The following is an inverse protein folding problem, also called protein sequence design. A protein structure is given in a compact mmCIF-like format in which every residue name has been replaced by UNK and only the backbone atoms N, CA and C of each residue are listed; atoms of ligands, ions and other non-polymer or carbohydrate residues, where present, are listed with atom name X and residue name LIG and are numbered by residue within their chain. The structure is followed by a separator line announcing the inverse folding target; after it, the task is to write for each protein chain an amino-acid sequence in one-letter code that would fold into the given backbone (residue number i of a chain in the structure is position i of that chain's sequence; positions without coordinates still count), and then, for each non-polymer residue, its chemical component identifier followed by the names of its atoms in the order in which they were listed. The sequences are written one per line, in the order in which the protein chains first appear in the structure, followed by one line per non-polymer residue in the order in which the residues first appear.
data_IF_386520445608
#
_entry.id   IF_386520445608
#
_cell.length_a   1.000
_cell.length_b   1.000
_cell.length_c   1.000
_cell.angle_alpha   90.00
_cell.angle_beta   90.00
_cell.angle_gamma   90.00
#
_symmetry.space_group_name_H-M   'P 1'
#
loop_
_entity.id
_entity.type
_entity.pdbx_description
1 polymer ?
#
# COMPACT_ATOMS: atom_id res chain seq x y z
N UNK A 1 6.71 18.37 -11.00
CA UNK A 1 6.10 18.80 -9.79
C UNK A 1 6.94 18.04 -8.37
N UNK A 2 7.58 18.44 -7.77
CA UNK A 2 8.05 17.49 -6.44
C UNK A 2 7.06 17.62 -5.63
N UNK A 3 6.81 16.10 -4.79
CA UNK A 3 5.61 16.48 -4.16
C UNK A 3 6.03 17.03 -2.59
N UNK A 4 5.59 17.79 -1.91
CA UNK A 4 5.56 18.64 -1.05
C UNK A 4 4.84 18.24 0.11
N UNK A 5 3.27 18.31 0.07
CA UNK A 5 2.69 18.07 0.70
C UNK A 5 1.54 16.54 0.51
N UNK A 6 1.66 15.63 1.29
CA UNK A 6 0.36 14.75 1.26
C UNK A 6 -1.01 14.82 1.95
N UNK A 7 -1.84 14.24 1.73
CA UNK A 7 -3.00 13.99 1.84
C UNK A 7 -3.46 12.55 1.98
N UNK A 8 -4.11 11.78 3.44
CA UNK A 8 -4.60 10.70 2.87
C UNK A 8 -6.06 10.73 2.81
N UNK A 9 -6.24 9.90 1.69
CA UNK A 9 -7.54 9.83 1.05
C UNK A 9 -8.37 9.10 0.89
N UNK A 10 -9.59 9.38 1.54
CA UNK A 10 -11.19 8.84 1.71
C UNK A 10 -11.75 9.08 0.83
N UNK A 11 -13.01 8.04 0.75
CA UNK A 11 -14.27 8.24 0.19
C UNK A 11 -15.22 9.43 0.07
N UNK A 12 -15.23 9.69 1.22
CA UNK A 12 -15.68 11.65 1.20
C UNK A 12 -15.51 12.40 1.07
N UNK A 13 -13.52 12.53 0.48
CA UNK A 13 -12.97 13.47 0.14
C UNK A 13 -12.74 13.60 -0.80
N UNK A 14 -13.49 12.99 -2.02
CA UNK A 14 -13.33 12.19 -3.91
C UNK A 14 -13.52 14.30 -4.32
N UNK A 15 -14.41 14.77 -3.97
CA UNK A 15 -14.58 15.94 -4.35
C UNK A 15 -14.13 16.62 -4.05
N UNK A 16 -13.29 16.90 -3.00
CA UNK A 16 -12.23 18.23 -3.30
C UNK A 16 -11.09 17.22 -3.61
N UNK A 17 -10.81 16.48 -3.09
CA UNK A 17 -9.43 15.98 -4.27
C UNK A 17 -9.64 16.48 -5.62
N UNK A 18 -10.64 15.83 -6.49
CA UNK A 18 -10.76 16.59 -7.71
C UNK A 18 -10.71 17.65 -8.14
N UNK A 19 -11.03 18.47 -7.23
CA UNK A 19 -10.90 20.04 -6.93
C UNK A 19 -9.88 20.71 -6.79
N UNK A 20 -8.77 20.01 -5.80
CA UNK A 20 -7.68 20.46 -5.15
C UNK A 20 -6.57 20.84 -6.59
N UNK A 21 -5.94 22.30 -6.16
CA UNK A 21 -4.95 22.97 -7.46
C UNK A 21 -4.03 22.89 -6.50
N UNK A 22 -3.92 23.08 -5.41
CA UNK A 22 -2.35 23.14 -4.59
C UNK A 22 -0.93 22.86 -5.25
N UNK A 23 -0.26 23.44 -4.99
CA UNK A 23 1.31 22.86 -6.13
C UNK A 23 1.74 21.79 -4.69
N UNK A 24 2.10 21.06 -5.61
CA UNK A 24 2.87 19.75 -4.82
C UNK A 24 2.05 18.97 -4.05
N UNK A 25 0.82 18.86 -3.99
CA UNK A 25 -0.21 17.92 -3.32
C UNK A 25 -0.56 17.20 -3.70
N UNK A 26 -0.15 16.09 -2.96
CA UNK A 26 -0.07 14.17 -3.41
C UNK A 26 -0.95 13.34 -2.28
N UNK A 27 -2.00 12.80 -2.95
CA UNK A 27 -2.33 11.48 -2.31
C UNK A 27 -1.98 10.03 -1.78
N UNK A 28 -2.58 10.10 -0.42
CA UNK A 28 -2.14 8.75 -0.05
C UNK A 28 -3.23 7.42 0.09
N UNK A 29 -3.47 6.49 -0.77
CA UNK A 29 -4.53 5.97 -0.51
C UNK A 29 -3.82 3.98 0.39
N UNK A 30 -4.84 3.51 1.16
CA UNK A 30 -4.74 1.78 0.95
C UNK A 30 -5.20 1.23 -0.12
N UNK A 31 -4.05 0.47 -0.92
CA UNK A 31 -4.33 0.30 -1.95
C UNK A 31 -5.42 -1.42 -2.10
N UNK A 32 -5.57 -1.75 -0.83
CA UNK A 32 -6.60 -2.62 -0.30
C UNK A 32 -8.02 -2.34 -0.62
N UNK A 33 -8.30 -1.01 -0.54
CA UNK A 33 -9.35 -0.03 -1.12
C UNK A 33 -9.73 -0.29 -2.28
N UNK A 34 -8.96 -0.61 -3.12
CA UNK A 34 -8.75 -0.50 -4.99
C UNK A 34 -8.11 -1.69 -5.79
N UNK A 35 -8.16 -2.88 -5.10
CA UNK A 35 -7.87 -4.37 -5.47
C UNK A 35 -9.14 -5.39 -5.86
N UNK A 36 -9.93 -4.25 -6.60
CA UNK A 36 -11.14 -4.80 -7.34
C UNK A 36 -10.98 -4.95 -8.90
N UNK A 37 -11.44 -5.13 -9.76
CA UNK A 37 -11.08 -5.38 -11.21
C UNK A 37 -12.29 -4.52 -11.54
N UNK A 38 -12.99 -3.37 -11.23
CA UNK A 38 -13.23 -1.99 -11.58
C UNK A 38 -14.36 -1.35 -10.61
N UNK A 39 -14.66 -0.93 -10.70
CA UNK A 39 -15.72 -0.09 -10.34
C UNK A 39 -15.65 1.66 -10.23
N UNK A 40 -16.41 2.27 -9.34
CA UNK A 40 -16.87 3.54 -9.20
C UNK A 40 -15.28 4.28 -8.39
N UNK A 41 -14.89 3.83 -7.81
CA UNK A 41 -13.93 3.77 -6.76
C UNK A 41 -11.95 3.89 -7.64
N UNK A 42 -12.07 3.11 -8.67
CA UNK A 42 -11.11 3.03 -9.25
C UNK A 42 -10.87 4.11 -10.42
N UNK A 43 -12.17 4.63 -10.95
CA UNK A 43 -12.60 5.34 -11.69
C UNK A 43 -12.43 6.71 -11.26
N UNK A 44 -12.60 6.88 -9.98
CA UNK A 44 -12.35 8.20 -9.23
C UNK A 44 -10.74 8.49 -8.81
N UNK A 45 -10.42 6.96 -8.54
CA UNK A 45 -8.61 7.65 -8.45
C UNK A 45 -7.64 7.83 -9.58
N UNK A 46 -8.24 7.29 -10.37
CA UNK A 46 -7.39 7.20 -11.51
C UNK A 46 -7.93 8.80 -12.63
N UNK A 47 -8.99 9.41 -11.65
CA UNK A 47 -9.19 10.95 -12.19
C UNK A 47 -8.11 11.37 -11.42
N UNK A 48 -8.21 11.48 -10.21
CA UNK A 48 -7.06 11.84 -9.13
C UNK A 48 -5.83 11.82 -9.38
N UNK A 49 -5.31 10.60 -9.95
CA UNK A 49 -4.31 10.17 -10.84
C UNK A 49 -3.34 11.35 -11.69
N UNK A 50 -4.44 11.12 -12.60
CA UNK A 50 -3.95 12.27 -13.41
C UNK A 50 -3.55 14.08 -13.18
N UNK A 51 -4.02 14.09 -12.05
CA UNK A 51 -3.51 15.62 -11.73
C UNK A 51 -3.23 15.72 -10.62
N UNK A 52 -2.65 14.76 -9.67
CA UNK A 52 -1.62 14.72 -8.22
C UNK A 52 -1.02 13.10 -8.65
N UNK A 53 0.20 13.12 -7.70
CA UNK A 53 0.89 11.57 -7.45
C UNK A 53 0.17 11.35 -6.78
N UNK A 54 0.61 10.12 -6.54
CA UNK A 54 0.12 8.85 -5.91
C UNK A 54 1.04 8.09 -4.54
N UNK A 55 0.55 7.93 -3.07
CA UNK A 55 1.37 6.99 -2.78
C UNK A 55 0.41 6.19 -2.20
N UNK A 56 0.88 4.68 -2.71
CA UNK A 56 0.36 3.36 -1.87
C UNK A 56 0.80 2.76 -0.86
N UNK A 57 -0.59 2.72 0.34
CA UNK A 57 0.40 2.78 1.76
C UNK A 57 -0.32 0.93 2.27
N UNK A 58 -0.09 0.02 2.19
CA UNK A 58 -0.58 -1.20 2.55
C UNK A 58 -0.65 -1.19 3.71
N UNK A 59 -2.01 -2.11 4.33
CA UNK A 59 -2.11 -2.33 5.55
C UNK A 59 -2.13 -3.88 5.55
N UNK A 60 -2.25 -4.80 4.75
CA UNK A 60 -3.08 -5.78 4.97
C UNK A 60 -1.81 -7.29 3.99
N UNK A 61 -0.66 -6.50 3.48
CA UNK A 61 0.66 -7.83 3.45
C UNK A 61 1.24 -8.20 4.29
N UNK A 62 0.88 -8.13 5.57
CA UNK A 62 1.01 -8.98 6.85
C UNK A 62 3.34 -9.15 6.50
N UNK A 63 4.00 -8.14 6.38
CA UNK A 63 5.41 -8.59 6.31
C UNK A 63 5.72 -9.33 7.38
N UNK A 64 5.34 -8.76 8.54
CA UNK A 64 5.52 -9.75 10.11
C UNK A 64 5.50 -11.19 10.42
N UNK A 65 3.82 -11.63 9.44
CA UNK A 65 3.58 -13.11 9.58
C UNK A 65 4.67 -14.24 9.87
N UNK A 66 4.38 -15.38 10.18
CA UNK A 66 5.01 -16.72 9.87
C UNK A 66 4.86 -17.20 8.79
N UNK A 67 4.53 -16.76 7.65
CA UNK A 67 4.35 -17.17 6.38
C UNK A 67 4.82 -16.59 5.70
N UNK A 68 5.11 -16.40 3.95
CA UNK A 68 5.42 -15.69 2.99
C UNK A 68 4.54 -14.79 2.72
N UNK A 69 3.99 -13.89 1.74
CA UNK A 69 3.00 -13.00 1.88
C UNK A 69 1.92 -13.68 0.54
N UNK A 70 0.83 -13.27 0.88
CA UNK A 70 0.19 -13.86 -0.12
C UNK A 70 0.28 -13.72 -1.48
N UNK A 71 0.49 -14.60 -2.45
CA UNK A 71 0.75 -13.99 -3.78
C UNK A 71 -0.19 -13.56 -4.65
N UNK A 72 -1.60 -13.50 -4.33
CA UNK A 72 -2.87 -12.70 -4.83
C UNK A 72 -2.97 -11.83 -4.24
N UNK A 73 -2.36 -11.22 -3.30
CA UNK A 73 -2.52 -9.93 -2.82
C UNK A 73 -0.82 -8.96 -3.43
N UNK A 74 -0.28 -10.20 -3.70
CA UNK A 74 0.71 -9.38 -3.99
C UNK A 74 0.42 -8.86 -5.52
N UNK A 75 -0.14 -10.04 -6.13
CA UNK A 75 -0.12 -9.75 -7.72
C UNK A 75 -1.16 -8.16 -7.60
N UNK A 76 -2.46 -8.29 -6.57
CA UNK A 76 -3.62 -7.14 -6.96
C UNK A 76 -2.69 -6.27 -6.48
N UNK A 77 -1.25 -5.58 -5.65
CA UNK A 77 -1.15 -4.81 -5.19
C UNK A 77 0.01 -4.31 -6.64
N UNK A 78 0.71 -5.32 -7.20
CA UNK A 78 1.55 -5.58 -8.76
C UNK A 78 0.66 -4.83 -9.71
N UNK A 79 -0.65 -5.29 -10.13
CA UNK A 79 -1.46 -4.26 -10.74
C UNK A 79 -1.83 -2.99 -10.18
N UNK A 80 -2.02 -2.54 -9.22
CA UNK A 80 -2.41 -1.28 -8.68
C UNK A 80 -1.05 -0.65 -9.13
N UNK A 81 -0.10 -0.70 -8.86
CA UNK A 81 1.58 0.20 -8.89
C UNK A 81 1.99 -0.25 -10.57
N UNK A 82 1.31 -1.17 -11.22
CA UNK A 82 1.64 -0.89 -12.50
C UNK A 82 0.78 0.51 -13.74
N UNK A 83 -0.56 0.29 -12.56
CA UNK A 83 -1.41 0.74 -13.30
C UNK A 83 -1.53 2.91 -12.83
N UNK A 84 -1.34 2.88 -11.35
CA UNK A 84 -1.45 4.18 -11.12
C UNK A 84 0.28 4.83 -10.98
N UNK A 85 1.54 3.84 -11.50
CA UNK A 85 2.92 4.72 -11.01
C UNK A 85 2.82 5.31 -9.98
N UNK A 86 2.44 4.98 -8.70
CA UNK A 86 2.95 5.24 -7.60
C UNK A 86 4.29 6.16 -7.66
N UNK A 87 3.80 7.45 -6.89
CA UNK A 87 5.96 7.65 -6.35
C UNK A 87 6.23 6.93 -5.22
N UNK A 88 5.64 6.48 -4.11
CA UNK A 88 5.73 5.76 -3.32
C UNK A 88 4.89 4.37 -3.04
N UNK A 89 5.60 3.55 -2.52
CA UNK A 89 4.60 1.75 -2.20
C UNK A 89 5.57 2.06 -0.44
N UNK A 90 4.26 1.52 0.38
CA UNK A 90 4.91 1.35 1.60
C UNK A 90 4.07 0.47 2.16
N UNK A 91 4.61 -0.41 3.37
CA UNK A 91 3.54 -1.36 3.80
C UNK A 91 3.88 -1.30 5.89
N UNK A 92 2.76 -1.82 6.05
CA UNK A 92 3.22 -1.99 7.66
C UNK A 92 3.99 -2.79 8.01
N UNK A 93 4.99 -2.42 8.98
CA UNK A 93 5.88 -3.90 9.57
C UNK A 93 5.14 -4.05 10.86
N UNK A 94 4.38 -5.07 10.17
CA UNK A 94 2.95 -5.89 11.29
C UNK A 94 2.26 -6.90 10.48
N UNK A 95 1.87 -8.15 11.53
CA UNK A 95 1.37 -8.94 10.81
C UNK A 95 -0.25 -8.63 11.13
N UNK A 96 -1.35 -9.11 10.14
CA UNK A 96 -2.59 -9.22 10.43
C UNK A 96 -3.01 -10.59 9.91
N UNK A 97 -2.19 -11.30 9.66
CA UNK A 97 -2.67 -13.05 9.20
C UNK A 97 -2.07 -13.74 9.70
N UNK A 98 -2.93 -15.21 10.39
CA UNK A 98 -2.03 -15.72 10.74
C UNK A 98 -2.69 -17.73 10.75
N UNK A 99 -2.03 -17.98 10.30
CA UNK A 99 -3.00 -19.86 9.60
C UNK A 99 -4.12 -19.40 9.02
N UNK A 100 -4.47 -18.57 7.62
CA UNK A 100 -5.28 -18.30 6.95
C UNK A 100 -6.36 -17.35 7.66
N UNK A 101 -6.29 -17.16 9.55
CA UNK A 101 -7.52 -16.10 9.82
C UNK A 101 -6.67 -14.61 9.80
N UNK A 102 -7.69 -14.18 9.21
CA UNK A 102 -7.10 -12.51 9.03
C UNK A 102 -7.77 -11.92 10.30
N UNK A 103 -7.03 -11.04 10.88
CA UNK A 103 -7.17 -10.48 11.80
C UNK A 103 -7.16 -8.72 11.50
N UNK A 104 -8.45 -8.06 11.57
CA UNK A 104 -8.46 -6.93 10.72
C UNK A 104 -7.37 -5.72 11.67
N UNK A 105 -6.23 -5.95 12.18
CA UNK A 105 -5.60 -4.93 13.14
C UNK A 105 -4.29 -5.56 12.74
N UNK A 106 -2.76 -4.12 13.03
CA UNK A 106 -1.92 -4.27 13.32
C UNK A 106 -1.09 -4.91 14.23
N UNK A 107 -0.46 -6.52 13.94
CA UNK A 107 -0.48 -7.02 15.26
C UNK A 107 1.61 -6.79 15.02
N UNK A 108 1.36 -6.47 16.55
CA UNK A 108 3.19 -6.93 16.82
C UNK A 108 3.73 -8.84 16.79
N UNK A 109 5.19 -8.29 16.80
CA UNK A 109 5.72 -9.41 16.18
C UNK A 109 7.14 -9.43 17.55
N UNK A 110 7.88 -11.07 17.56
CA UNK A 110 8.48 -11.25 18.60
C UNK A 110 10.02 -10.53 17.99
N UNK A 111 10.72 -9.64 18.98
CA UNK A 111 12.03 -9.06 18.55
C UNK A 111 13.29 -10.21 18.53
N UNK A 112 13.14 -11.00 17.56
CA UNK A 112 13.96 -12.00 17.50
C UNK A 112 14.70 -11.82 16.13
N UNK A 113 16.23 -12.53 16.11
CA UNK A 113 17.35 -12.39 14.92
C UNK A 113 16.19 -13.16 13.66
N UNK A 114 15.46 -14.74 13.96
CA UNK A 114 14.34 -15.62 13.40
C UNK A 114 13.20 -14.27 12.69
N UNK A 115 12.32 -13.69 13.76
CA UNK A 115 11.81 -12.65 13.04
C UNK A 115 12.27 -11.38 11.97
N UNK A 116 13.40 -11.14 12.63
CA UNK A 116 14.11 -9.93 11.46
C UNK A 116 14.49 -10.90 9.98
N UNK A 117 15.16 -12.09 10.00
CA UNK A 117 15.21 -12.84 8.95
C UNK A 117 14.34 -13.01 8.39
N UNK A 118 13.12 -13.86 8.73
CA UNK A 118 11.88 -13.43 8.08
C UNK A 118 11.11 -12.49 7.45
N UNK A 119 11.31 -11.31 7.94
CA UNK A 119 11.17 -9.83 7.44
C UNK A 119 11.34 -9.37 6.39
N UNK A 120 12.96 -9.53 6.52
CA UNK A 120 13.51 -9.38 5.44
C UNK A 120 13.44 -10.15 4.29
N UNK A 121 13.07 -11.20 4.31
CA UNK A 121 13.00 -12.59 3.37
C UNK A 121 11.40 -11.90 2.50
N UNK A 122 10.40 -11.32 3.08
CA UNK A 122 9.09 -10.92 3.35
C UNK A 122 8.83 -9.78 2.44
N UNK A 123 9.94 -8.78 3.06
CA UNK A 123 10.37 -7.45 1.93
C UNK A 123 10.82 -7.80 0.76
N UNK A 124 11.78 -8.73 0.75
CA UNK A 124 12.59 -8.91 -0.76
C UNK A 124 11.88 -9.33 -1.72
N UNK A 125 10.33 -10.52 -1.30
CA UNK A 125 9.75 -11.46 -1.78
C UNK A 125 8.81 -9.84 -2.72
N UNK A 126 8.55 -8.94 -1.71
CA UNK A 126 7.53 -7.86 -2.34
C UNK A 126 8.56 -6.86 -2.59
N UNK A 127 9.50 -6.89 -2.70
CA UNK A 127 10.08 -5.91 -3.90
C UNK A 127 10.61 -6.34 -5.05
N UNK A 128 10.89 -7.99 -4.86
CA UNK A 128 10.90 -8.81 -6.10
C UNK A 128 9.71 -8.82 -6.93
N UNK A 129 8.63 -9.24 -6.72
CA UNK A 129 7.15 -8.66 -7.14
C UNK A 129 6.53 -7.37 -8.08
N UNK A 130 7.26 -6.51 -7.04
CA UNK A 130 6.74 -4.91 -7.61
C UNK A 130 7.94 -4.47 -8.55
N UNK A 131 8.95 -5.11 -8.83
CA UNK A 131 10.18 -4.27 -9.62
C UNK A 131 10.61 -2.95 -9.19
N UNK A 132 10.99 -2.87 -7.73
CA UNK A 132 10.87 -1.73 -6.68
C UNK A 132 11.35 -1.68 -5.64
N UNK A 133 11.91 -0.73 -4.57
CA UNK A 133 12.19 -0.43 -3.79
C UNK A 133 10.71 -0.17 -2.48
N UNK A 134 10.49 -0.69 -1.40
CA UNK A 134 9.52 -0.16 -1.03
C UNK A 134 9.87 0.64 0.90
N UNK A 135 9.28 1.00 0.70
CA UNK A 135 9.57 1.66 2.49
C UNK A 135 8.40 0.95 3.70
N UNK A 136 9.09 0.63 4.60
CA UNK A 136 8.23 0.24 5.99
C UNK A 136 8.00 1.17 7.02
N UNK A 137 6.73 1.09 7.21
CA UNK A 137 6.36 1.40 8.62
C UNK A 137 6.34 0.82 9.81
N UNK A 138 7.21 1.19 10.71
CA UNK A 138 6.65 0.84 12.55
C UNK A 138 5.51 1.01 12.94
N UNK A 139 4.55 0.09 13.52
CA UNK A 139 3.36 -0.51 13.97
C UNK A 139 3.80 0.56 15.61
#
# INVERSE_FOLDING_TARGET
MTPAAGLGLKPQHYDEALAATAPGLWFEVHPENYMSAGGPRLTVLTAIRTRHPLSLHGVGLSLAADADPDPEHLQALKTLVDRFEPFVVSEHLAWSTHRGLHQPDLLPFPRTHAALSRIAGNIGRMQDALGRQVLVENP
#
